data_IF_183495725391
#
_entry.id   IF_183495725391
#
_cell.length_a   1.000
_cell.length_b   1.000
_cell.length_c   1.000
_cell.angle_alpha   90.00
_cell.angle_beta   90.00
_cell.angle_gamma   90.00
#
_symmetry.space_group_name_H-M   'P 1'
#
loop_
_entity.id
_entity.type
_entity.pdbx_description
1 polymer ?
#
# COMPACT_ATOMS: atom_id res chain seq x y z
N UNK A 1 5.58 17.31 -8.13
CA UNK A 1 6.49 16.59 -9.12
C UNK A 1 7.03 15.24 -9.08
N UNK A 2 6.41 14.16 -7.88
CA UNK A 2 7.09 12.73 -7.64
C UNK A 2 6.67 11.51 -8.42
N UNK A 3 5.45 11.65 -9.01
CA UNK A 3 4.91 10.66 -10.18
C UNK A 3 5.88 10.72 -11.35
N UNK A 4 6.13 11.84 -11.50
CA UNK A 4 6.46 11.88 -13.17
C UNK A 4 8.34 10.97 -12.94
N UNK A 5 8.58 11.86 -11.91
CA UNK A 5 10.00 11.23 -11.42
C UNK A 5 10.38 10.14 -11.24
N UNK A 6 9.25 9.35 -10.26
CA UNK A 6 9.08 7.67 -10.24
C UNK A 6 8.74 7.18 -11.67
N UNK A 7 7.76 7.47 -12.49
CA UNK A 7 7.25 6.79 -13.82
C UNK A 7 8.82 6.92 -14.66
N UNK A 8 9.58 8.06 -14.74
CA UNK A 8 10.85 8.08 -15.52
C UNK A 8 11.80 7.03 -15.11
N UNK A 9 12.43 7.09 -14.27
CA UNK A 9 13.02 6.27 -13.47
C UNK A 9 12.83 4.63 -13.96
N UNK A 10 11.79 4.24 -13.60
CA UNK A 10 10.81 2.96 -14.01
C UNK A 10 10.89 2.71 -15.46
N UNK A 11 10.67 3.19 -16.42
CA UNK A 11 10.59 3.44 -17.38
C UNK A 11 11.77 3.35 -17.87
N UNK A 12 12.93 4.39 -17.67
CA UNK A 12 14.53 4.34 -18.26
C UNK A 12 15.08 3.06 -17.63
N UNK A 13 14.95 2.40 -16.42
CA UNK A 13 15.10 0.73 -16.32
C UNK A 13 13.86 -0.19 -17.16
N UNK A 14 13.68 -0.13 -18.19
CA UNK A 14 12.40 -0.87 -18.51
C UNK A 14 11.81 -2.07 -17.33
N UNK A 15 11.44 -1.36 -16.32
CA UNK A 15 10.42 -1.87 -15.65
C UNK A 15 9.04 -2.38 -15.98
N UNK A 16 8.64 -1.03 -16.79
CA UNK A 16 7.25 -1.35 -17.83
C UNK A 16 6.59 0.47 -17.24
N UNK A 17 5.40 0.29 -17.48
CA UNK A 17 4.83 1.75 -17.09
C UNK A 17 3.80 1.67 -15.84
N UNK A 18 3.92 2.68 -15.29
CA UNK A 18 3.24 2.46 -13.60
C UNK A 18 2.01 3.11 -14.14
N UNK A 19 1.00 2.38 -13.23
CA UNK A 19 -0.34 2.37 -13.28
C UNK A 19 -0.80 3.30 -12.08
N UNK A 20 -1.44 4.71 -12.10
CA UNK A 20 -1.83 5.98 -10.91
C UNK A 20 -2.90 5.78 -10.74
N UNK A 21 -3.58 5.44 -9.56
CA UNK A 21 -4.67 4.92 -8.84
C UNK A 21 -5.30 6.75 -7.95
N UNK A 22 -5.84 6.68 -7.27
CA UNK A 22 -6.01 7.70 -6.55
C UNK A 22 -4.93 8.58 -5.83
N UNK A 23 -5.64 9.88 -6.23
CA UNK A 23 -4.60 10.55 -5.93
C UNK A 23 -5.41 11.89 -4.61
N UNK A 24 -6.37 12.67 -5.11
CA UNK A 24 -6.92 13.33 -4.45
C UNK A 24 -8.42 13.96 -5.35
N UNK A 25 -9.60 14.66 -5.01
CA UNK A 25 -10.12 15.88 -5.31
C UNK A 25 -9.74 16.77 -6.01
N UNK A 26 -10.45 17.48 -6.87
CA UNK A 26 -10.10 18.66 -7.47
C UNK A 26 -9.55 19.87 -6.34
N UNK A 27 -10.08 19.65 -5.04
CA UNK A 27 -10.23 20.63 -3.95
C UNK A 27 -9.46 19.68 -2.90
N UNK A 28 -9.29 18.26 -2.72
CA UNK A 28 -9.23 17.59 -2.08
C UNK A 28 -10.26 16.91 -1.09
N UNK A 29 -9.90 17.16 0.43
CA UNK A 29 -11.14 16.58 1.28
C UNK A 29 -11.10 15.44 1.83
N UNK A 30 -12.68 14.86 1.90
CA UNK A 30 -12.74 13.47 2.55
C UNK A 30 -13.81 13.00 1.04
N UNK A 31 -13.56 11.53 0.84
CA UNK A 31 -13.62 11.00 -0.13
C UNK A 31 -14.91 10.48 0.79
N UNK A 32 -16.11 10.12 -0.17
CA UNK A 32 -17.16 8.94 -0.41
C UNK A 32 -17.21 7.60 -0.05
N UNK A 33 -16.14 7.20 0.48
CA UNK A 33 -15.90 5.30 0.26
C UNK A 33 -13.81 5.35 0.08
N UNK A 34 -13.75 4.42 0.38
CA UNK A 34 -12.25 4.02 0.13
C UNK A 34 -11.25 4.54 1.17
N UNK A 35 -10.09 5.20 0.57
CA UNK A 35 -9.23 5.70 1.99
C UNK A 35 -9.57 7.01 2.44
N UNK A 36 -9.13 6.74 4.07
CA UNK A 36 -9.55 7.83 4.92
C UNK A 36 -8.69 9.03 4.58
N UNK A 37 -7.42 8.90 3.89
CA UNK A 37 -6.75 9.70 3.81
C UNK A 37 -6.97 10.31 1.70
N UNK A 38 -5.82 11.32 1.56
CA UNK A 38 -5.92 12.13 -0.05
C UNK A 38 -6.78 13.15 0.43
N UNK A 39 -6.49 13.89 1.24
CA UNK A 39 -7.85 15.43 1.18
C UNK A 39 -6.47 16.38 0.85
N UNK A 40 -5.49 16.64 0.89
CA UNK A 40 -4.22 17.31 0.73
C UNK A 40 -3.14 17.58 -0.18
N UNK A 41 -3.83 16.11 -1.47
CA UNK A 41 -3.01 16.28 -2.56
C UNK A 41 -2.05 16.09 -2.47
N UNK A 42 -1.45 14.71 -1.22
CA UNK A 42 -0.44 14.61 -0.79
C UNK A 42 0.00 12.93 -0.58
N UNK A 43 -1.24 12.40 -1.37
CA UNK A 43 -1.27 10.79 -1.18
C UNK A 43 -1.66 10.56 -2.97
N UNK A 44 -0.76 9.92 -2.99
CA UNK A 44 -0.95 8.58 -4.40
C UNK A 44 -1.19 7.02 -4.26
N UNK A 45 -2.10 6.47 -5.00
CA UNK A 45 -2.13 5.09 -5.12
C UNK A 45 -1.67 4.62 -6.32
N UNK A 46 -1.05 3.68 -5.62
CA UNK A 46 0.34 3.49 -7.21
C UNK A 46 0.06 1.98 -7.05
N UNK A 47 -0.54 1.28 -8.63
CA UNK A 47 -1.22 -0.46 -8.64
C UNK A 47 0.65 -0.94 -8.79
N UNK A 48 0.53 -2.02 -8.10
CA UNK A 48 1.89 -3.01 -8.07
C UNK A 48 1.68 -3.97 -9.19
N UNK A 49 1.36 -3.54 -10.43
CA UNK A 49 1.29 -3.82 -11.68
C UNK A 49 2.25 -3.11 -13.04
N UNK A 50 3.49 -3.62 -13.33
CA UNK A 50 3.61 -2.59 -14.50
C UNK A 50 3.48 -3.20 -15.77
N UNK A 51 2.79 -2.59 -16.71
CA UNK A 51 2.31 -3.54 -17.89
C UNK A 51 3.68 -3.02 -18.49
N UNK A 52 3.77 -4.23 -19.49
CA UNK A 52 5.30 -3.91 -20.71
C UNK A 52 4.44 -3.06 -22.19
N UNK A 53 3.11 -3.42 -21.92
CA UNK A 53 2.34 -2.67 -23.08
C UNK A 53 1.61 -1.33 -22.58
N UNK A 54 0.68 -0.61 -23.16
CA UNK A 54 0.42 0.32 -22.57
C UNK A 54 -1.27 -0.17 -22.47
N UNK A 55 -1.39 -0.22 -21.38
CA UNK A 55 -3.06 -0.55 -21.11
C UNK A 55 -4.16 0.49 -21.79
N UNK A 56 -5.45 0.27 -22.84
CA UNK A 56 -6.41 0.64 -23.52
C UNK A 56 -7.14 1.21 -22.42
N UNK A 57 -8.04 2.76 -22.76
CA UNK A 57 -8.51 3.19 -21.90
C UNK A 57 -9.83 2.24 -21.24
N UNK A 58 -9.87 1.44 -21.97
CA UNK A 58 -11.07 0.31 -21.06
C UNK A 58 -10.15 0.08 -20.20
N UNK A 59 -9.22 -1.08 -20.34
CA UNK A 59 -8.60 -1.02 -18.91
C UNK A 59 -8.10 -0.14 -18.02
N UNK A 60 -8.11 1.06 -18.26
CA UNK A 60 -7.56 1.75 -17.12
C UNK A 60 -8.94 2.05 -16.88
N UNK A 61 -10.12 2.32 -17.42
CA UNK A 61 -11.02 3.09 -16.72
C UNK A 61 -11.97 1.73 -15.82
N UNK A 62 -11.34 0.10 -16.00
CA UNK A 62 -12.00 -0.91 -15.21
C UNK A 62 -10.91 -1.63 -14.79
N UNK A 63 -10.06 -0.97 -13.99
CA UNK A 63 -8.57 -1.95 -13.65
C UNK A 63 -8.73 -2.97 -13.19
N UNK A 64 -8.28 -3.80 -13.36
CA UNK A 64 -8.15 -5.56 -12.82
C UNK A 64 -7.13 -5.47 -11.95
N UNK A 65 -7.70 -5.55 -10.22
CA UNK A 65 -6.54 -5.50 -9.55
C UNK A 65 -6.39 -7.30 -9.54
N UNK A 66 -4.85 -6.91 -9.05
CA UNK A 66 -4.14 -8.24 -9.44
C UNK A 66 -3.36 -8.30 -7.26
N UNK A 67 -4.42 -9.20 -6.81
CA UNK A 67 -3.77 -10.03 -5.21
C UNK A 67 -2.87 -10.28 -5.30
N UNK A 68 -1.76 -9.19 -4.95
CA UNK A 68 -0.40 -10.30 -4.22
C UNK A 68 -0.09 -10.55 -3.53
N UNK A 69 -1.57 -10.99 -2.75
CA UNK A 69 -1.16 -11.75 -1.42
C UNK A 69 -2.20 -13.05 -1.00
N UNK A 70 -1.50 -13.97 -0.38
CA UNK A 70 -2.27 -15.41 -0.23
C UNK A 70 -3.52 -15.29 0.31
N UNK A 71 -4.67 -15.73 0.53
CA UNK A 71 -5.83 -15.88 0.47
C UNK A 71 -5.56 -16.25 1.99
N UNK A 72 -4.77 -16.90 3.14
CA UNK A 72 -4.74 -16.39 4.19
C UNK A 72 -3.90 -15.34 4.77
N UNK A 73 -3.36 -14.46 3.82
CA UNK A 73 -2.99 -13.45 4.10
C UNK A 73 -1.62 -13.31 4.81
N UNK A 74 -0.56 -14.49 4.49
CA UNK A 74 0.59 -14.66 5.52
C UNK A 74 1.54 -14.17 4.77
N UNK A 75 1.64 -14.46 3.21
CA UNK A 75 3.24 -14.24 2.49
C UNK A 75 2.39 -13.54 1.32
N UNK A 76 3.27 -13.50 0.11
CA UNK A 76 2.86 -12.92 -0.97
C UNK A 76 2.51 -14.45 -2.37
N UNK A 77 1.72 -13.93 -3.39
CA UNK A 77 1.64 -15.29 -4.54
C UNK A 77 2.54 -15.31 -5.40
N UNK A 78 3.47 -16.63 -4.86
CA UNK A 78 4.94 -16.20 -5.39
C UNK A 78 4.86 -16.59 -7.26
N UNK A 79 4.23 -16.55 -7.41
CA UNK A 79 4.01 -16.33 -9.26
C UNK A 79 3.52 -14.90 -9.79
N UNK A 80 3.01 -14.49 -8.58
CA UNK A 80 2.66 -12.87 -8.73
C UNK A 80 3.87 -11.83 -8.42
N UNK A 81 4.74 -12.10 -7.44
CA UNK A 81 5.26 -11.41 -7.22
C UNK A 81 6.59 -10.95 -8.04
N UNK A 82 6.80 -10.28 -8.73
CA UNK A 82 8.07 -9.84 -9.65
C UNK A 82 8.79 -9.18 -8.98
N UNK A 83 10.43 -9.43 -9.65
CA UNK A 83 11.39 -8.47 -9.25
C UNK A 83 10.97 -6.57 -9.48
N UNK A 84 10.50 -6.52 -10.38
CA UNK A 84 9.86 -5.08 -10.76
C UNK A 84 9.03 -4.57 -9.94
N UNK A 85 8.20 -4.97 -8.92
CA UNK A 85 7.39 -4.75 -8.02
C UNK A 85 8.85 -4.46 -7.07
N UNK A 86 9.29 -5.41 -6.83
CA UNK A 86 10.33 -4.83 -5.41
C UNK A 86 10.80 -3.25 -5.63
N UNK A 87 11.69 -3.38 -7.05
CA UNK A 87 12.33 -2.12 -7.36
C UNK A 87 11.57 -1.18 -7.51
N UNK A 88 10.03 -1.01 -7.99
CA UNK A 88 8.93 0.08 -7.97
C UNK A 88 8.55 0.74 -6.67
N UNK A 89 8.59 -0.43 -5.45
CA UNK A 89 8.47 0.43 -4.01
C UNK A 89 9.93 0.82 -3.65
N UNK A 90 10.57 0.22 -4.06
CA UNK A 90 11.90 0.48 -3.26
C UNK A 90 12.63 2.02 -3.86
N UNK A 91 12.22 2.03 -5.01
CA UNK A 91 12.70 3.61 -5.95
C UNK A 91 11.42 4.49 -5.16
N UNK A 92 10.26 4.44 -4.75
CA UNK A 92 9.25 5.44 -4.40
C UNK A 92 9.85 5.45 -3.08
N UNK A 93 10.59 4.41 -2.47
CA UNK A 93 11.08 4.51 -0.83
C UNK A 93 12.32 5.40 -1.40
N UNK A 94 12.92 5.72 -1.90
CA UNK A 94 14.31 6.14 -1.69
C UNK A 94 13.81 7.93 -2.22
N UNK A 95 12.54 7.86 -3.02
CA UNK A 95 12.77 8.89 -3.06
C UNK A 95 12.68 10.36 -1.43
N UNK A 96 13.00 11.31 -2.16
CA UNK A 96 13.49 12.22 -0.64
C UNK A 96 12.36 13.15 -0.30
N UNK A 97 11.12 13.19 -1.41
CA UNK A 97 10.05 13.42 -0.95
C UNK A 97 8.63 12.58 -0.18
N UNK A 98 8.97 11.63 -0.24
CA UNK A 98 8.32 9.98 0.26
C UNK A 98 8.69 10.24 1.71
N UNK A 99 7.41 10.03 2.72
CA UNK A 99 7.76 9.84 3.97
C UNK A 99 7.39 8.54 4.44
N UNK A 100 6.21 7.92 3.65
CA UNK A 100 5.55 6.69 4.02
C UNK A 100 5.42 6.00 2.81
N UNK A 101 5.07 4.75 2.97
CA UNK A 101 4.58 3.73 1.42
C UNK A 101 3.82 2.93 2.54
N UNK A 102 2.57 2.69 2.58
CA UNK A 102 1.35 2.03 3.31
C UNK A 102 1.48 0.60 2.00
N UNK A 103 1.79 -0.68 2.85
CA UNK A 103 1.47 -1.83 2.01
C UNK A 103 0.75 -2.74 2.59
N UNK A 104 0.57 -4.06 2.25
CA UNK A 104 -0.25 -5.07 3.02
C UNK A 104 1.42 -5.61 4.04
N UNK A 105 0.83 -6.38 5.19
CA UNK A 105 2.03 -6.86 5.83
C UNK A 105 3.07 -7.96 5.17
N UNK A 106 2.40 -8.78 4.00
CA UNK A 106 3.00 -10.03 3.34
C UNK A 106 3.43 -9.21 2.52
N UNK A 107 3.83 -8.23 1.70
CA UNK A 107 3.97 -7.65 0.93
C UNK A 107 5.63 -6.64 1.53
N UNK A 108 5.27 -6.26 2.75
CA UNK A 108 6.40 -5.72 3.63
C UNK A 108 7.56 -7.03 3.95
N UNK A 109 6.75 -8.02 4.66
CA UNK A 109 7.48 -8.93 4.64
C UNK A 109 8.44 -9.43 3.70
N UNK A 110 8.12 -9.68 2.13
CA UNK A 110 8.88 -9.60 1.18
C UNK A 110 10.06 -8.78 0.75
N UNK A 111 9.40 -7.96 0.83
CA UNK A 111 10.31 -7.04 0.90
C UNK A 111 11.95 -6.53 1.46
N UNK A 112 11.34 -7.45 2.61
CA UNK A 112 12.48 -7.44 3.76
C UNK A 112 12.85 -8.75 3.24
N UNK A 113 12.56 -9.68 2.94
CA UNK A 113 13.31 -11.33 2.12
C UNK A 113 14.40 -10.88 1.60
N UNK A 114 13.91 -9.78 0.39
CA UNK A 114 14.16 -9.48 -0.90
C UNK A 114 15.63 -8.40 -0.51
N UNK A 115 15.13 -7.82 0.06
CA UNK A 115 15.87 -6.07 0.37
C UNK A 115 17.65 -6.27 0.39
N UNK A 116 18.30 -7.58 0.74
CA UNK A 116 20.13 -7.54 1.34
C UNK A 116 20.16 -6.75 2.32
N UNK A 117 21.59 -6.04 1.89
CA UNK A 117 22.52 -5.03 2.52
C UNK A 117 21.51 -3.65 2.55
N UNK A 118 21.10 -2.86 1.69
CA UNK A 118 20.72 -1.70 1.80
C UNK A 118 18.94 -1.87 1.68
N UNK A 119 18.95 -1.65 3.36
CA UNK A 119 17.52 -1.52 4.01
C UNK A 119 17.38 -0.18 4.18
N UNK A 120 17.63 0.70 4.58
CA UNK A 120 16.93 2.21 5.18
C UNK A 120 16.01 2.49 4.82
N UNK A 121 15.49 2.57 3.38
CA UNK A 121 14.50 2.73 2.66
C UNK A 121 13.01 2.11 3.20
N UNK A 122 13.14 0.49 4.07
CA UNK A 122 12.15 -0.05 4.60
C UNK A 122 12.09 0.50 5.43
N UNK A 123 12.19 1.54 6.42
CA UNK A 123 11.70 2.29 7.27
C UNK A 123 10.65 3.54 6.76
N UNK A 124 10.73 3.35 5.57
CA UNK A 124 9.17 4.11 4.97
C UNK A 124 8.01 3.52 4.87
N UNK A 125 8.87 2.34 4.44
CA UNK A 125 7.30 1.55 4.37
C UNK A 125 6.67 0.49 5.38
N UNK A 126 5.06 1.08 5.58
CA UNK A 126 4.44 0.71 6.36
C UNK A 126 3.42 -0.66 6.05
N UNK A 127 3.45 -1.27 7.25
CA UNK A 127 2.52 -2.65 6.82
C UNK A 127 1.05 -1.69 7.66
N UNK A 128 -0.06 -2.23 6.65
CA UNK A 128 -1.30 -1.37 6.60
C UNK A 128 -2.43 -2.89 6.48
N UNK A 129 -3.75 -2.59 6.70
CA UNK A 129 -4.50 -3.19 6.51
C UNK A 129 -5.38 -3.28 4.98
N UNK A 130 -5.31 -4.35 3.97
CA UNK A 130 -5.81 -4.36 2.81
C UNK A 130 -4.42 -3.78 1.77
N UNK A 131 -4.15 -3.06 0.92
CA UNK A 131 -2.96 -2.70 0.10
C UNK A 131 -2.39 -4.14 -0.48
N UNK A 132 -3.61 -5.15 -1.16
CA UNK A 132 -2.84 -6.19 -1.37
C UNK A 132 -2.87 -6.03 -3.08
N UNK A 133 -2.86 -5.07 -3.29
CA UNK A 133 -2.94 -4.70 -5.16
C UNK A 133 -2.23 -3.45 -5.30
N UNK A 134 -1.73 -2.16 -4.37
CA UNK A 134 -1.77 -0.88 -4.72
C UNK A 134 -0.30 -0.97 -3.06
N UNK A 135 0.20 0.17 -3.85
CA UNK A 135 0.89 0.93 -2.60
C UNK A 135 0.60 1.99 -2.32
N UNK A 136 -0.11 2.47 -1.31
CA UNK A 136 -0.29 4.16 -0.73
C UNK A 136 0.66 4.72 -0.56
N UNK A 137 1.70 5.81 -1.29
CA UNK A 137 2.22 6.58 -1.10
C UNK A 137 2.35 7.96 -0.11
N UNK A 138 2.74 8.23 0.84
CA UNK A 138 2.21 10.14 1.25
C UNK A 138 3.61 10.49 1.33
N UNK A 139 3.45 11.96 0.47
CA UNK A 139 4.81 12.77 0.72
C UNK A 139 4.82 13.74 1.89
N UNK A 140 5.73 14.59 2.24
CA UNK A 140 6.04 15.55 3.06
C UNK A 140 5.18 16.59 2.69
N UNK A 141 5.06 17.18 3.72
CA UNK A 141 4.02 18.79 3.28
C UNK A 141 5.60 19.44 2.36
N UNK A 142 4.86 20.19 1.77
CA UNK A 142 5.56 21.27 0.94
C UNK A 142 6.56 22.61 1.66
N UNK A 143 7.60 22.93 1.48
CA UNK A 143 8.22 23.81 2.44
C UNK A 143 7.56 24.92 2.75
N UNK A 144 6.70 25.72 1.44
CA UNK A 144 5.92 26.74 1.60
C UNK A 144 4.70 26.70 1.97
N UNK A 145 3.96 25.49 2.30
CA UNK A 145 2.48 25.42 2.86
C UNK A 145 2.50 25.43 3.99
N UNK A 146 2.16 27.15 4.66
CA UNK A 146 2.29 27.46 5.89
C UNK A 146 1.11 26.29 7.31
N UNK A 147 0.08 26.14 6.61
CA UNK A 147 -0.53 24.93 7.21
C UNK A 147 -1.30 23.72 7.18
N UNK A 148 0.13 23.46 6.32
CA UNK A 148 0.34 21.73 6.06
C UNK A 148 0.74 21.34 7.76
N UNK A 149 0.44 20.13 7.98
CA UNK A 149 0.61 19.67 8.80
C UNK A 149 1.31 18.12 8.85
N UNK A 150 2.70 18.20 8.80
CA UNK A 150 3.56 17.07 8.76
C UNK A 150 3.29 15.60 9.68
N UNK A 151 2.71 14.32 9.60
CA UNK A 151 2.95 13.31 11.00
C UNK A 151 4.46 13.51 10.95
N UNK A 152 4.45 12.57 12.43
CA UNK A 152 5.97 13.02 13.11
C UNK A 152 6.72 11.34 12.43
N UNK A 153 8.33 12.03 12.28
CA UNK A 153 8.91 11.07 11.36
C UNK A 153 8.87 9.59 12.45
N UNK A 154 9.14 8.39 11.33
CA UNK A 154 8.74 7.22 11.60
C UNK A 154 9.94 6.78 12.48
N UNK A 155 9.88 6.59 13.85
CA UNK A 155 10.86 6.24 15.12
C UNK A 155 12.51 6.54 14.56
N UNK A 156 13.28 7.28 14.96
CA UNK A 156 14.44 7.62 14.73
C UNK A 156 14.95 6.74 15.99
N UNK A 157 15.76 5.52 15.87
CA UNK A 157 16.10 5.52 17.25
C UNK A 157 17.18 3.74 16.87
N UNK A 158 18.28 3.68 17.64
CA UNK A 158 19.29 2.89 17.56
C UNK A 158 18.83 1.27 17.76
N UNK A 159 17.17 1.33 17.77
CA UNK A 159 16.54 0.21 17.62
C UNK A 159 16.15 0.29 15.96
N UNK A 160 16.66 -0.25 15.04
CA UNK A 160 16.44 -1.74 14.58
C UNK A 160 17.66 -2.06 13.30
N UNK A 161 18.19 -2.34 13.32
CA UNK A 161 18.81 -3.45 12.29
C UNK A 161 17.82 -4.38 12.69
N UNK A 162 17.07 -4.84 11.54
CA UNK A 162 16.27 -6.27 11.79
C UNK A 162 15.26 -5.65 12.11
N UNK A 163 14.38 -5.58 13.52
CA UNK A 163 12.86 -5.35 13.86
C UNK A 163 11.94 -4.30 13.02
N UNK A 164 12.25 -3.78 11.78
CA UNK A 164 11.53 -2.76 10.98
C UNK A 164 10.86 -3.81 10.73
N UNK A 165 11.34 -5.31 10.06
CA UNK A 165 11.15 -6.74 8.95
C UNK A 165 9.86 -7.21 10.51
N UNK A 166 10.10 -7.53 11.85
CA UNK A 166 9.20 -7.85 12.63
C UNK A 166 8.05 -7.13 12.99
N UNK A 167 7.55 -6.36 12.33
CA UNK A 167 6.96 -5.10 12.83
C UNK A 167 5.47 -5.78 12.18
N UNK A 168 5.37 -6.27 11.05
CA UNK A 168 4.46 -6.98 10.01
C UNK A 168 3.91 -8.35 10.50
N UNK A 169 4.37 -8.61 10.98
CA UNK A 169 3.77 -9.57 11.72
C UNK A 169 2.90 -9.89 12.98
N UNK A 170 2.94 -8.87 13.79
CA UNK A 170 1.93 -8.06 14.95
C UNK A 170 1.11 -7.75 14.30
N UNK A 171 0.78 -6.81 13.21
CA UNK A 171 -0.19 -6.61 12.68
C UNK A 171 -1.13 -7.84 11.64
N UNK A 172 -0.81 -8.61 11.08
CA UNK A 172 -1.38 -9.50 11.11
C UNK A 172 -1.68 -10.61 11.15
N UNK A 173 -1.64 -10.82 12.67
CA UNK A 173 -2.15 -11.69 14.09
C UNK A 173 -2.65 -10.69 14.83
N UNK A 174 -3.60 -9.00 14.50
CA UNK A 174 -4.45 -8.90 15.02
C UNK A 174 -5.28 -8.46 13.95
N UNK A 175 -5.08 -8.38 12.20
CA UNK A 175 -6.33 -8.74 11.04
C UNK A 175 -7.01 -9.74 11.84
N UNK A 176 -5.63 -10.70 11.52
CA UNK A 176 -6.68 -12.16 12.04
C UNK A 176 -7.55 -12.48 12.80
N UNK A 177 -7.09 -12.31 14.10
CA UNK A 177 -8.34 -11.63 15.46
C UNK A 177 -9.60 -11.01 15.24
N UNK A 178 -8.99 -9.89 14.31
CA UNK A 178 -10.55 -9.04 14.24
C UNK A 178 -11.12 -9.98 13.13
N UNK A 179 -10.96 -10.46 12.46
CA UNK A 179 -11.81 -11.10 11.13
C UNK A 179 -12.14 -12.59 12.07
N UNK A 180 -11.62 -13.11 13.02
CA UNK A 180 -12.20 -14.14 13.75
C UNK A 180 -13.01 -13.55 14.93
N UNK A 181 -12.97 -12.44 15.46
CA UNK A 181 -14.00 -11.97 16.64
C UNK A 181 -15.06 -11.75 15.44
N UNK A 182 -14.97 -10.67 14.64
CA UNK A 182 -16.48 -10.70 13.55
C UNK A 182 -16.95 -11.81 12.95
N UNK A 183 -16.72 -13.06 12.54
CA UNK A 183 -16.62 -14.40 12.28
C UNK A 183 -17.81 -14.37 13.28
N UNK A 184 -17.11 -15.01 14.71
CA UNK A 184 -17.73 -15.22 16.15
C UNK A 184 -18.76 -14.41 16.69
N UNK A 185 -18.57 -13.05 16.01
CA UNK A 185 -19.80 -12.38 16.46
C UNK A 185 -21.14 -12.72 15.45
N UNK A 186 -20.83 -12.84 13.96
CA UNK A 186 -21.76 -13.53 13.16
C UNK A 186 -22.11 -14.92 13.53
N UNK A 187 -21.33 -15.44 13.61
CA UNK A 187 -22.30 -16.91 14.33
C UNK A 187 -23.11 -17.19 15.67
N UNK A 188 -22.91 -15.81 16.69
CA UNK A 188 -23.79 -15.29 17.62
C UNK A 188 -24.71 -14.76 17.63
N UNK A 189 -25.36 -14.27 16.34
CA UNK A 189 -26.30 -13.87 16.38
C UNK A 189 -27.36 -14.80 15.68
N UNK A 190 -28.69 -15.02 16.16
CA UNK A 190 -29.15 -15.46 16.38
C UNK A 190 -29.89 -15.64 14.92
N UNK A 191 -29.94 -16.37 13.87
CA UNK A 191 -30.83 -16.22 12.85
C UNK A 191 -32.24 -15.84 12.81
N UNK A 192 -32.52 -14.60 12.48
CA UNK A 192 -34.20 -14.13 12.13
C UNK A 192 -34.89 -14.94 11.35
N UNK A 193 -35.46 -16.38 11.94
CA UNK A 193 -36.59 -16.50 10.86
C UNK A 193 -37.55 -15.57 11.00
N UNK A 194 -37.44 -14.79 10.07
CA UNK A 194 -38.85 -14.44 9.81
C UNK A 194 -39.82 -15.41 8.84
N UNK A 195 -40.56 -16.19 9.67
CA UNK A 195 -41.67 -16.76 9.35
C UNK A 195 -42.36 -15.93 8.58
N UNK A 196 -43.42 -15.78 8.17
CA UNK A 196 -44.34 -15.07 7.33
C UNK A 196 -45.24 -15.96 7.05
N UNK A 197 -46.66 -15.65 7.77
CA UNK A 197 -47.57 -16.77 7.90
C UNK A 197 -48.97 -15.24 7.62
N UNK A 198 -49.91 -15.89 6.52
CA UNK A 198 -50.99 -15.10 6.10
C UNK A 198 -50.88 -14.28 4.84
#
# INVERSE_FOLDING_TARGET
MFIQRLSSQVSNLSLGTVLIGDMGMPAGGRFNGGHASHQTGLDVDIFLQLPKTRWTSAQLLRPQALDLVSRDGKHVVPTLWKPEIFSLIKLAAQDKDVTRIFVNPAIKQQLCLDAGTDRDWLRKVRPWFQHRAHMHVRLRCPADSLECEDQPFTATGRWLRGQNCKAGLNLQNREQQSLRRRHRLRCRLPARRYWMST
#
